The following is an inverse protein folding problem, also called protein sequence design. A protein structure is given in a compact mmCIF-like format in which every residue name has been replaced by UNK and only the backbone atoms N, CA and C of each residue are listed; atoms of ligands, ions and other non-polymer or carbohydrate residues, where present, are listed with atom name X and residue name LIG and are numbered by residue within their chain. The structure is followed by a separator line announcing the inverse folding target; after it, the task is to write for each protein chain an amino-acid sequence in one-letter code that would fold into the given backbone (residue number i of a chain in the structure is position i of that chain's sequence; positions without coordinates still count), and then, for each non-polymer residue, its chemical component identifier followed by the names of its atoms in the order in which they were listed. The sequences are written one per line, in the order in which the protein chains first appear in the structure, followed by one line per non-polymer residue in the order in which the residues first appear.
data_IF_571635855673
#
_entry.id   IF_571635855673
#
_cell.length_a   1.000
_cell.length_b   1.000
_cell.length_c   1.000
_cell.angle_alpha   90.00
_cell.angle_beta   90.00
_cell.angle_gamma   90.00
#
_symmetry.space_group_name_H-M   'P 1'
#
loop_
_entity.id
_entity.type
_entity.pdbx_description
1 polymer ?
#
# COMPACT_ATOMS: atom_id res chain seq x y z
N UNK A 1 -0.69 10.34 10.40
CA UNK A 1 -0.60 10.68 9.44
C UNK A 1 1.12 11.31 8.94
N UNK A 2 1.84 10.10 8.33
CA UNK A 2 3.08 10.36 7.77
C UNK A 2 2.94 9.64 6.42
N UNK A 3 3.77 10.74 5.78
CA UNK A 3 3.71 10.95 4.27
C UNK A 3 5.63 10.22 3.86
N UNK A 4 5.41 8.97 2.78
CA UNK A 4 6.83 8.94 3.21
C UNK A 4 6.44 8.37 1.21
N UNK A 5 7.85 8.28 0.52
CA UNK A 5 8.13 7.81 -0.95
C UNK A 5 8.16 6.51 -1.08
N UNK A 6 8.31 5.57 -1.92
CA UNK A 6 7.81 4.35 -2.40
C UNK A 6 8.23 4.18 -3.88
N UNK A 7 9.29 3.34 -4.21
CA UNK A 7 9.72 2.94 -5.74
C UNK A 7 8.62 2.02 -6.24
N UNK A 8 7.69 3.09 -7.40
CA UNK A 8 6.80 2.06 -8.04
C UNK A 8 6.72 2.25 -9.31
N UNK A 9 7.54 0.92 -10.05
CA UNK A 9 8.15 0.95 -11.50
C UNK A 9 9.26 2.40 -11.83
N UNK A 10 10.19 2.37 -10.59
CA UNK A 10 11.36 3.23 -11.05
C UNK A 10 11.07 5.06 -11.03
N UNK A 11 9.69 5.19 -10.22
CA UNK A 11 9.05 6.56 -10.16
C UNK A 11 8.98 6.40 -8.75
N UNK A 12 9.13 7.21 -7.79
CA UNK A 12 9.06 7.96 -6.24
C UNK A 12 7.70 8.19 -6.62
N UNK A 13 6.57 7.13 -5.92
CA UNK A 13 5.09 8.06 -5.30
C UNK A 13 5.21 7.95 -4.06
N UNK A 14 4.23 8.86 -3.73
CA UNK A 14 3.91 9.68 -2.27
C UNK A 14 2.97 8.62 -1.62
N UNK A 15 3.38 8.03 -0.47
CA UNK A 15 2.31 6.92 0.32
C UNK A 15 2.02 7.83 1.16
N UNK A 16 0.75 8.17 1.88
CA UNK A 16 -0.22 8.77 3.28
C UNK A 16 -0.34 7.94 3.64
N UNK A 17 0.28 7.41 4.90
CA UNK A 17 -0.45 6.43 6.04
C UNK A 17 -1.28 7.41 7.09
N UNK A 18 -2.48 7.15 6.65
CA UNK A 18 -3.91 7.56 7.43
C UNK A 18 -4.13 7.01 8.51
N UNK A 19 -3.55 5.54 8.77
CA UNK A 19 -3.84 4.79 9.65
C UNK A 19 -2.84 3.79 10.22
N UNK A 20 -2.82 2.73 11.12
CA UNK A 20 -1.70 1.59 10.77
C UNK A 20 -1.79 0.50 9.82
N UNK A 21 -3.32 0.40 9.42
CA UNK A 21 -3.60 -0.61 8.11
C UNK A 21 -4.10 0.22 6.96
N UNK A 22 -4.19 1.87 6.60
CA UNK A 22 -4.87 2.51 5.80
C UNK A 22 -3.68 3.49 5.33
N UNK A 23 -3.40 3.25 4.23
CA UNK A 23 -2.38 4.06 2.89
C UNK A 23 -3.04 4.74 1.79
N UNK A 24 -2.95 6.22 1.47
CA UNK A 24 -3.23 6.67 0.21
C UNK A 24 -1.63 6.59 -0.47
N UNK A 25 -2.32 6.00 -1.64
CA UNK A 25 -0.77 6.09 -2.54
C UNK A 25 -1.60 7.22 -3.62
N UNK A 26 -0.38 7.93 -4.07
CA UNK A 26 -0.46 9.02 -4.96
C UNK A 26 -0.11 8.41 -6.29
N UNK A 27 -0.64 7.27 -6.93
CA UNK A 27 -0.11 7.02 -7.93
C UNK A 27 -0.02 8.22 -9.36
N UNK A 28 0.71 8.18 -10.34
CA UNK A 28 0.45 9.07 -11.31
C UNK A 28 -0.90 9.45 -12.02
N UNK A 29 -1.64 8.08 -12.53
CA UNK A 29 -2.44 8.29 -13.25
C UNK A 29 -4.05 8.39 -11.82
N UNK A 30 -3.92 8.01 -10.88
CA UNK A 30 -4.57 8.06 -9.94
C UNK A 30 -4.11 8.17 -8.58
N UNK A 31 -5.11 8.40 -7.53
CA UNK A 31 -4.91 8.05 -5.67
C UNK A 31 -5.82 6.34 -5.70
N UNK A 32 -4.87 6.07 -5.15
CA UNK A 32 -5.56 4.57 -4.66
C UNK A 32 -5.57 4.78 -2.91
N UNK A 33 -6.33 3.63 -2.42
CA UNK A 33 -6.51 4.05 -1.24
C UNK A 33 -6.15 1.95 -0.74
N UNK A 34 -4.98 2.24 -0.43
CA UNK A 34 -4.25 0.87 0.00
C UNK A 34 -4.72 0.19 1.72
N UNK A 35 -5.28 -0.90 1.75
CA UNK A 35 -5.66 -1.50 3.20
C UNK A 35 -4.88 -2.34 3.38
N UNK A 36 -3.77 -3.19 3.89
CA UNK A 36 -3.88 -3.74 4.85
C UNK A 36 -4.48 -5.00 5.39
N UNK A 37 -4.51 -6.20 5.43
CA UNK A 37 -5.01 -6.92 6.14
C UNK A 37 -4.16 -8.16 6.50
N UNK A 38 -4.08 -8.87 7.72
CA UNK A 38 -2.90 -9.53 7.94
C UNK A 38 -4.53 -11.28 8.28
N UNK A 39 -3.95 -12.19 7.67
CA UNK A 39 -4.86 -13.37 7.51
C UNK A 39 -4.60 -14.00 9.02
N UNK A 40 -5.16 -14.93 9.50
CA UNK A 40 -5.10 -15.57 10.73
C UNK A 40 -3.17 -16.64 10.69
N UNK A 41 -2.72 -16.67 9.62
CA UNK A 41 -1.28 -17.52 9.02
C UNK A 41 -0.58 -16.68 9.69
N UNK A 42 -0.43 -14.71 9.91
CA UNK A 42 0.09 -13.85 10.26
C UNK A 42 0.64 -13.49 8.93
N UNK A 43 0.04 -13.44 7.36
CA UNK A 43 0.61 -13.16 6.01
C UNK A 43 -0.32 -11.64 6.20
N UNK A 44 0.46 -10.81 5.53
CA UNK A 44 -0.12 -9.33 5.18
C UNK A 44 -0.19 -9.34 3.73
N UNK A 45 -1.61 -9.28 3.41
CA UNK A 45 -2.50 -9.04 1.65
C UNK A 45 -2.92 -7.38 1.70
N UNK A 46 -2.78 -7.17 0.84
CA UNK A 46 -3.03 -5.70 0.28
C UNK A 46 -4.17 -5.36 -0.62
N UNK A 47 -5.20 -4.84 0.10
CA UNK A 47 -6.20 -4.95 -0.53
C UNK A 47 -6.74 -2.82 -1.84
N UNK A 48 -7.29 -2.68 -2.24
CA UNK A 48 -7.81 -1.17 -2.74
C UNK A 48 -8.68 -1.39 -1.93
N UNK A 49 -9.08 -0.12 -1.30
CA UNK A 49 -10.29 0.34 -0.41
C UNK A 49 -11.36 0.40 -1.53
N UNK A 50 -12.49 -0.79 -1.26
CA UNK A 50 -13.71 -0.81 -1.32
C UNK A 50 -13.83 -2.09 -2.58
N UNK A 51 -12.47 -2.56 -2.60
CA UNK A 51 -12.36 -3.74 -3.29
C UNK A 51 -12.13 -5.17 -2.62
N UNK A 52 -13.01 -6.36 -2.98
CA UNK A 52 -12.78 -7.28 -2.09
C UNK A 52 -11.23 -8.37 -2.67
N UNK A 53 -11.06 -8.10 -3.67
CA UNK A 53 -9.65 -9.15 -4.05
C UNK A 53 -8.53 -8.20 -4.32
N UNK A 54 -7.11 -8.71 -3.72
CA UNK A 54 -5.88 -8.60 -3.94
C UNK A 54 -5.47 -8.45 -5.40
N UNK A 55 -4.53 -7.18 -6.21
CA UNK A 55 -4.76 -7.37 -7.51
C UNK A 55 -3.22 -7.12 -7.34
N UNK A 56 -2.56 -7.72 -8.50
CA UNK A 56 -0.81 -7.77 -8.73
C UNK A 56 -0.74 -6.33 -8.38
N UNK A 57 -1.39 -4.95 -9.31
CA UNK A 57 -1.20 -3.70 -8.17
C UNK A 57 -1.04 -3.84 -6.68
N UNK A 58 -2.50 -3.77 -6.00
CA UNK A 58 -2.32 -3.65 -4.70
C UNK A 58 -1.18 -4.74 -3.90
N UNK A 59 -0.75 -5.64 -4.72
CA UNK A 59 0.17 -6.69 -3.46
C UNK A 59 1.57 -6.60 -3.81
N UNK A 60 2.05 -5.41 -4.93
CA UNK A 60 3.66 -4.81 -5.16
C UNK A 60 3.81 -3.33 -4.54
N UNK A 61 2.60 -2.90 -4.79
CA UNK A 61 1.86 -1.37 -3.99
C UNK A 61 2.89 -2.00 -2.24
N UNK A 62 1.93 -2.83 -1.69
CA UNK A 62 2.30 -3.04 -0.63
C UNK A 62 3.27 -3.49 -0.47
N UNK A 63 3.93 -4.55 -1.03
CA UNK A 63 5.67 -5.08 -0.41
C UNK A 63 6.52 -3.80 -0.81
N UNK A 64 6.27 -2.78 -1.77
CA UNK A 64 7.01 -1.21 -1.46
C UNK A 64 6.83 -0.62 -0.10
N UNK A 65 5.68 -0.66 0.19
CA UNK A 65 5.33 -0.07 1.67
C UNK A 65 5.66 -0.85 2.88
N UNK A 66 5.88 -1.93 2.99
CA UNK A 66 6.16 -3.00 3.69
C UNK A 66 7.50 -3.09 4.29
N UNK A 67 8.29 -2.93 2.61
CA UNK A 67 9.68 -2.31 3.28
C UNK A 67 10.32 -1.18 4.13
N UNK A 68 9.37 -0.57 3.38
CA UNK A 68 9.64 1.48 4.29
C UNK A 68 9.05 1.33 5.41
N UNK A 69 7.89 0.98 5.93
CA UNK A 69 7.51 0.74 7.33
C UNK A 69 7.99 -0.01 8.39
N UNK A 70 8.54 -1.64 7.72
CA UNK A 70 9.26 -2.22 8.37
C UNK A 70 11.02 -1.59 8.85
N UNK A 71 11.58 -0.73 8.37
CA UNK A 71 12.76 -0.52 8.29
C UNK A 71 13.08 0.16 9.84
#
# INVERSE_FOLDING_TARGET
MSTFHIDYHGQLIAVSQESADNFLVALPNKTMRLVRKQDSDGADYWFEKDTDNETPETAELGAAIEVVISS
#
